data_IF_485901113375
#
_entry.id   IF_485901113375
#
_cell.length_a   1.000
_cell.length_b   1.000
_cell.length_c   1.000
_cell.angle_alpha   90.00
_cell.angle_beta   90.00
_cell.angle_gamma   90.00
#
_symmetry.space_group_name_H-M   'P 1'
#
loop_
_entity.id
_entity.type
_entity.pdbx_description
1 polymer ?
#
# COMPACT_ATOMS: atom_id res chain seq x y z
N UNK A 1 0.24 -33.74 20.10
CA UNK A 1 -0.01 -32.67 18.78
C UNK A 1 -0.36 -33.35 18.04
N UNK A 2 -1.77 -32.93 17.39
CA UNK A 2 -2.16 -33.61 15.75
C UNK A 2 -1.38 -32.72 14.79
N UNK A 3 -1.23 -33.91 13.65
CA UNK A 3 0.06 -33.37 12.67
C UNK A 3 -1.06 -33.20 11.34
N UNK A 4 -0.33 -32.26 10.66
CA UNK A 4 -1.13 -31.67 9.78
C UNK A 4 -1.23 -32.64 8.66
N UNK A 5 -2.55 -32.72 8.11
CA UNK A 5 -3.75 -34.09 7.46
C UNK A 5 -4.35 -34.71 8.47
N UNK A 6 -3.88 -34.65 9.46
CA UNK A 6 -5.03 -35.50 10.43
C UNK A 6 -6.02 -34.37 10.90
N UNK A 7 -6.37 -33.17 11.07
CA UNK A 7 -7.05 -32.43 10.71
C UNK A 7 -6.86 -31.38 10.08
N UNK A 8 -7.69 -30.76 9.65
CA UNK A 8 -8.05 -29.32 8.67
C UNK A 8 -7.21 -28.44 9.62
N UNK A 9 -5.89 -28.05 9.09
CA UNK A 9 -5.59 -26.19 9.77
C UNK A 9 -5.39 -25.36 8.73
N UNK A 10 -6.73 -24.74 9.02
CA UNK A 10 -6.85 -23.47 8.17
C UNK A 10 -5.87 -22.52 7.82
N UNK A 11 -4.68 -22.38 8.74
CA UNK A 11 -4.06 -21.35 8.75
C UNK A 11 -2.86 -21.55 7.52
N UNK A 12 -2.97 -20.14 6.55
CA UNK A 12 -2.34 -20.17 5.53
C UNK A 12 -2.61 -18.59 5.25
N UNK A 13 -1.88 -17.97 4.09
CA UNK A 13 -2.22 -16.83 3.45
C UNK A 13 -4.16 -16.81 2.67
N UNK A 14 -4.41 -15.82 2.63
CA UNK A 14 -5.54 -15.48 1.77
C UNK A 14 -5.28 -14.75 1.03
N UNK A 15 -5.99 -15.37 -0.49
CA UNK A 15 -5.53 -14.10 -1.55
C UNK A 15 -6.98 -14.02 -2.67
N UNK A 16 -7.28 -12.94 -3.11
CA UNK A 16 -8.33 -12.70 -3.81
C UNK A 16 -7.83 -11.72 -4.99
N UNK A 17 -8.26 -11.89 -6.01
CA UNK A 17 -8.34 -10.62 -7.18
C UNK A 17 -9.59 -10.51 -7.77
N UNK A 18 -9.88 -8.98 -8.27
CA UNK A 18 -10.59 -9.11 -9.14
C UNK A 18 -10.41 -7.86 -10.34
N UNK A 19 -10.82 -8.28 -11.90
CA UNK A 19 -9.96 -7.15 -12.48
C UNK A 19 -11.30 -6.89 -13.43
N UNK A 20 -11.50 -5.90 -14.08
CA UNK A 20 -12.84 -5.63 -15.42
C UNK A 20 -12.01 -5.44 -16.46
N UNK A 21 -12.35 -6.20 -17.60
CA UNK A 21 -12.18 -6.70 -18.46
C UNK A 21 -12.03 -5.46 -19.87
N UNK A 22 -13.10 -4.77 -19.37
CA UNK A 22 -13.03 -3.80 -20.26
C UNK A 22 -12.56 -2.41 -19.74
N UNK A 23 -11.85 -2.69 -18.37
CA UNK A 23 -11.24 -1.10 -17.70
C UNK A 23 -12.23 -0.55 -16.92
N UNK A 24 -13.52 -0.69 -16.94
CA UNK A 24 -14.42 0.08 -15.80
C UNK A 24 -13.98 0.18 -14.29
N UNK A 25 -13.77 1.19 -13.78
CA UNK A 25 -13.90 1.19 -12.05
C UNK A 25 -14.85 0.59 -11.79
N UNK A 26 -14.58 0.06 -10.32
CA UNK A 26 -15.32 -0.50 -9.15
C UNK A 26 -14.52 0.02 -8.07
N UNK A 27 -15.75 -0.31 -7.52
CA UNK A 27 -15.13 0.35 -5.73
C UNK A 27 -14.50 -1.08 -5.52
N UNK A 28 -13.50 -0.82 -3.92
CA UNK A 28 -13.02 -1.73 -3.46
C UNK A 28 -14.30 -3.26 -2.86
N UNK A 29 -15.44 -2.80 -2.69
CA UNK A 29 -16.12 -3.40 -2.04
C UNK A 29 -16.36 -4.88 -2.12
N UNK A 30 -16.22 -5.28 -3.59
CA UNK A 30 -16.82 -6.76 -3.73
C UNK A 30 -15.10 -7.46 -3.54
N UNK A 31 -14.01 -6.65 -3.42
CA UNK A 31 -12.65 -7.15 -3.30
C UNK A 31 -12.67 -7.54 -1.92
N UNK A 32 -12.84 -6.84 -0.80
CA UNK A 32 -13.23 -6.44 0.50
C UNK A 32 -14.64 -7.99 0.98
N UNK A 33 -15.46 -7.83 0.02
CA UNK A 33 -16.37 -8.74 0.73
C UNK A 33 -15.89 -10.23 0.58
N UNK A 34 -15.26 -10.40 -1.09
CA UNK A 34 -14.62 -12.13 -1.20
C UNK A 34 -13.45 -12.44 -0.46
N UNK A 35 -12.70 -11.50 0.59
CA UNK A 35 -11.74 -11.81 1.87
C UNK A 35 -12.41 -12.32 2.97
N UNK A 36 -13.56 -12.14 3.56
CA UNK A 36 -14.56 -12.64 4.56
C UNK A 36 -14.58 -13.86 4.81
N UNK A 37 -14.99 -14.61 3.80
CA UNK A 37 -15.15 -16.17 3.91
C UNK A 37 -13.63 -16.66 4.08
N UNK A 38 -12.74 -15.84 3.97
CA UNK A 38 -11.10 -16.84 4.45
C UNK A 38 -10.71 -16.05 5.72
N UNK A 39 -11.52 -15.47 6.61
CA UNK A 39 -10.68 -14.79 7.90
C UNK A 39 -9.81 -15.72 8.62
N UNK A 40 -10.50 -16.97 8.69
CA UNK A 40 -9.57 -18.09 9.50
C UNK A 40 -8.20 -18.54 8.76
N UNK A 41 -8.27 -18.01 7.81
CA UNK A 41 -6.65 -18.39 6.88
C UNK A 41 -5.83 -17.16 7.42
N UNK A 42 -6.12 -16.81 7.73
CA UNK A 42 -5.15 -15.09 8.43
C UNK A 42 -5.03 -15.38 9.77
N UNK A 43 -4.17 -14.39 10.54
CA UNK A 43 -4.27 -14.04 11.48
C UNK A 43 -4.56 -12.80 12.47
N UNK A 44 -4.80 -11.41 11.48
CA UNK A 44 -4.56 -9.88 11.78
C UNK A 44 -3.38 -9.72 11.85
N UNK A 45 -2.26 -10.61 11.32
CA UNK A 45 -1.31 -9.58 11.56
C UNK A 45 -0.64 -9.19 10.34
N UNK A 46 -1.77 -9.07 9.04
CA UNK A 46 -1.32 -8.03 8.32
C UNK A 46 -1.98 -7.94 6.75
N UNK A 47 -3.06 -7.16 6.78
CA UNK A 47 -3.98 -6.69 5.31
C UNK A 47 -3.91 -6.11 4.72
N UNK A 48 -4.04 -6.11 2.93
CA UNK A 48 -3.62 -5.04 1.90
C UNK A 48 -4.05 -5.74 1.43
N UNK A 49 -4.62 -4.66 0.03
CA UNK A 49 -4.71 -4.47 -1.13
C UNK A 49 -3.68 -3.73 -1.83
N UNK A 50 -4.05 -3.95 -3.47
CA UNK A 50 -3.49 -2.97 -3.98
C UNK A 50 -4.49 -2.88 -5.40
N UNK A 51 -4.62 -1.09 -5.94
CA UNK A 51 -5.56 -1.05 -7.12
C UNK A 51 -4.93 -0.53 -8.19
N UNK A 52 -5.41 -0.96 -9.32
CA UNK A 52 -5.08 0.00 -10.79
C UNK A 52 -6.20 0.67 -11.23
N UNK A 53 -5.40 1.93 -11.93
CA UNK A 53 -6.60 2.13 -12.73
C UNK A 53 -7.19 3.72 -11.41
N UNK A 54 -6.97 3.53 -9.93
CA UNK A 54 -7.29 4.16 -8.80
C UNK A 54 -7.22 5.30 -8.96
N UNK A 55 -5.90 6.83 -9.59
CA UNK A 55 -5.85 7.51 -9.84
C UNK A 55 -6.09 8.14 -11.05
N UNK A 56 -7.11 8.26 -11.61
CA UNK A 56 -7.30 8.59 -12.93
C UNK A 56 -6.92 10.26 -13.09
N UNK A 57 -6.81 10.89 -12.09
CA UNK A 57 -6.69 12.59 -12.06
C UNK A 57 -5.52 12.94 -11.75
N UNK A 58 -4.24 11.67 -11.77
CA UNK A 58 -2.82 11.76 -11.22
C UNK A 58 -3.06 10.43 -12.01
N UNK A 59 -2.89 10.04 -13.29
CA UNK A 59 -2.44 8.84 -13.83
C UNK A 59 -1.15 8.79 -14.39
N UNK A 60 -0.54 10.10 -14.69
CA UNK A 60 1.10 10.28 -15.37
C UNK A 60 1.69 10.71 -13.93
N UNK A 61 1.21 10.70 -13.18
CA UNK A 61 2.39 10.28 -11.46
C UNK A 61 2.39 9.56 -11.03
N UNK A 62 3.66 9.53 -10.38
CA UNK A 62 3.91 7.88 -9.43
C UNK A 62 3.03 8.64 -8.01
N UNK A 63 2.36 7.87 -7.44
CA UNK A 63 1.71 7.71 -6.50
C UNK A 63 2.68 7.61 -5.27
N UNK A 64 3.59 7.89 -4.34
CA UNK A 64 4.06 7.44 -3.62
C UNK A 64 3.20 7.06 -2.07
N UNK A 65 3.08 6.07 -1.85
CA UNK A 65 2.43 5.78 -0.30
C UNK A 65 3.08 5.80 0.43
N UNK A 66 3.55 6.33 1.46
CA UNK A 66 4.41 6.41 2.83
C UNK A 66 4.15 6.55 4.16
N UNK A 67 4.61 5.70 4.51
CA UNK A 67 4.23 5.50 6.67
C UNK A 67 5.33 6.29 6.89
N UNK A 68 5.30 7.28 7.87
CA UNK A 68 5.83 8.09 8.84
C UNK A 68 6.09 7.43 10.34
N UNK A 69 7.36 7.37 10.63
CA UNK A 69 6.53 7.48 12.46
C UNK A 69 7.00 9.00 13.25
N UNK A 70 6.72 9.71 12.90
CA UNK A 70 6.48 11.63 12.87
C UNK A 70 6.31 12.39 11.69
N UNK A 71 6.27 13.32 13.03
CA UNK A 71 5.74 14.94 11.26
C UNK A 71 7.46 15.39 11.01
N UNK A 72 8.25 15.11 11.90
CA UNK A 72 9.73 15.58 11.50
C UNK A 72 9.89 14.65 10.50
N UNK A 73 10.26 13.63 10.45
CA UNK A 73 10.84 12.47 9.22
C UNK A 73 9.97 12.61 8.16
N UNK A 74 8.80 12.90 7.97
CA UNK A 74 8.31 13.41 7.54
C UNK A 74 8.37 14.20 6.33
N UNK A 75 8.67 15.50 7.38
CA UNK A 75 9.34 16.53 6.69
C UNK A 75 10.95 16.64 5.91
N UNK A 76 11.44 15.89 6.57
CA UNK A 76 12.84 15.46 5.90
C UNK A 76 12.77 14.55 4.70
N UNK A 77 11.82 13.72 4.70
CA UNK A 77 11.58 13.21 2.92
C UNK A 77 10.89 14.35 2.17
N UNK A 78 9.81 14.93 2.06
CA UNK A 78 9.41 15.83 1.85
C UNK A 78 10.66 16.75 1.37
N UNK A 79 11.44 17.24 1.80
CA UNK A 79 12.85 17.70 1.03
C UNK A 79 13.40 16.71 0.07
N UNK A 80 13.50 15.88 0.89
CA UNK A 80 14.82 15.16 -0.21
C UNK A 80 13.93 14.52 -1.46
N UNK A 81 12.86 14.40 -1.49
CA UNK A 81 11.83 14.43 -2.54
C UNK A 81 11.43 15.85 -3.17
N UNK A 82 11.47 16.67 -2.88
CA UNK A 82 11.28 18.37 -3.39
C UNK A 82 13.09 18.44 -4.16
N UNK A 83 14.21 17.59 -3.72
CA UNK A 83 15.49 17.87 -4.90
C UNK A 83 15.21 17.60 -5.45
N UNK A 84 14.42 16.42 -6.41
CA UNK A 84 14.22 15.36 -7.15
C UNK A 84 13.45 15.44 -7.93
N UNK A 85 12.06 15.86 -7.65
CA UNK A 85 10.81 15.48 -7.98
C UNK A 85 9.97 16.54 -7.79
N UNK A 86 9.12 17.16 -8.64
CA UNK A 86 8.07 17.89 -8.61
C UNK A 86 7.00 17.04 -8.07
N UNK A 87 6.42 18.25 -6.91
CA UNK A 87 5.50 17.27 -5.61
C UNK A 87 4.21 17.91 -6.44
N UNK A 88 3.69 17.18 -7.01
CA UNK A 88 1.94 17.57 -8.01
C UNK A 88 1.59 18.03 -7.02
N UNK A 89 0.91 17.01 -5.29
CA UNK A 89 0.09 16.52 -4.48
C UNK A 89 0.64 16.18 -3.58
N UNK A 90 0.22 16.73 -2.24
CA UNK A 90 0.47 15.83 -1.39
C UNK A 90 -0.73 16.13 0.01
N UNK A 91 -0.55 14.27 0.41
CA UNK A 91 -2.41 14.70 1.16
C UNK A 91 -2.20 13.12 1.73
N UNK A 92 -2.50 13.50 3.32
CA UNK A 92 -2.81 12.54 4.16
C UNK A 92 -4.12 11.37 3.07
N UNK A 93 -3.55 9.90 3.21
CA UNK A 93 -4.40 9.16 2.81
C UNK A 93 -5.70 8.86 3.72
N UNK A 94 -6.97 9.31 3.16
CA UNK A 94 -8.47 9.01 3.99
C UNK A 94 -8.34 7.57 4.59
N UNK A 95 -8.70 7.86 5.97
CA UNK A 95 -9.30 6.92 6.92
C UNK A 95 -10.40 6.79 7.61
N UNK A 96 -10.82 6.08 7.98
CA UNK A 96 -11.75 5.57 9.54
C UNK A 96 -11.23 5.13 10.32
N UNK A 97 -11.10 5.51 11.48
CA UNK A 97 -11.08 5.61 12.54
C UNK A 97 -11.57 4.12 13.54
N UNK A 98 -10.92 2.61 13.49
CA UNK A 98 -11.74 1.61 14.09
C UNK A 98 -10.92 0.70 15.04
N UNK A 99 -11.45 0.27 16.00
CA UNK A 99 -10.50 -0.01 16.78
C UNK A 99 -10.12 -1.49 16.64
N UNK A 100 -10.11 -2.67 15.58
CA UNK A 100 -9.59 -3.40 15.02
C UNK A 100 -7.86 -3.12 14.36
N UNK A 101 -8.20 -1.42 14.13
CA UNK A 101 -6.69 -1.09 13.52
C UNK A 101 -6.02 -0.16 14.09
N UNK A 102 -5.06 -0.35 15.02
CA UNK A 102 -3.90 0.18 16.12
C UNK A 102 -2.37 0.90 15.36
N UNK A 103 -1.79 1.65 16.35
CA UNK A 103 -0.58 2.02 15.90
C UNK A 103 -0.73 2.26 15.01
N UNK A 104 -1.97 3.37 14.05
CA UNK A 104 -1.72 3.89 12.57
C UNK A 104 -0.29 5.05 12.71
N UNK A 105 0.57 4.87 11.91
CA UNK A 105 1.22 5.25 11.49
C UNK A 105 1.12 6.66 10.84
N UNK A 106 1.32 8.14 10.27
CA UNK A 106 1.62 8.76 9.54
C UNK A 106 1.39 8.54 8.16
N UNK A 107 0.39 8.30 7.45
CA UNK A 107 0.07 7.87 6.27
C UNK A 107 0.30 8.91 5.14
N UNK A 108 0.47 8.91 4.24
CA UNK A 108 0.79 10.09 3.32
C UNK A 108 0.60 9.59 1.88
N UNK A 109 0.14 10.03 0.82
CA UNK A 109 0.37 9.55 -0.79
C UNK A 109 1.19 11.12 -1.11
N UNK A 110 1.80 11.13 -2.02
CA UNK A 110 2.58 12.13 -2.57
C UNK A 110 2.17 12.01 -4.14
N UNK A 111 1.67 12.57 -4.76
CA UNK A 111 1.73 12.01 -6.61
C UNK A 111 3.04 13.35 -7.12
N UNK A 112 3.82 12.26 -7.74
CA UNK A 112 5.00 12.98 -7.93
C UNK A 112 5.86 12.98 -9.27
N UNK A 113 6.39 13.62 -10.36
CA UNK A 113 6.83 14.09 -11.23
C UNK A 113 8.40 13.68 -11.10
N UNK A 114 9.89 12.69 -11.32
CA UNK A 114 10.74 13.02 -11.93
C UNK A 114 11.63 14.49 -12.33
N UNK A 115 12.24 15.09 -12.12
CA UNK A 115 12.90 16.60 -12.61
C UNK A 115 13.36 16.23 -13.51
N UNK A 116 13.16 15.83 -14.76
CA UNK A 116 14.10 16.48 -15.98
C UNK A 116 15.30 16.65 -16.18
N UNK A 117 15.73 17.53 -15.23
CA UNK A 117 17.00 17.88 -15.13
C UNK A 117 17.69 17.04 -14.53
N UNK A 118 17.37 16.02 -13.28
CA UNK A 118 17.66 15.29 -12.43
C UNK A 118 18.30 14.38 -13.22
N UNK A 119 17.23 13.30 -14.16
CA UNK A 119 17.02 12.06 -14.91
C UNK A 119 18.08 12.95 -16.17
N UNK A 120 18.04 13.60 -16.82
CA UNK A 120 19.61 13.89 -17.75
C UNK A 120 20.78 14.15 -17.23
N UNK A 121 20.84 14.57 -15.58
CA UNK A 121 22.73 14.79 -15.09
C UNK A 121 22.37 13.60 -15.15
N UNK A 122 21.55 12.67 -14.09
CA UNK A 122 21.97 11.12 -13.84
C UNK A 122 22.08 10.17 -14.77
N UNK A 123 21.68 10.54 -16.37
CA UNK A 123 21.49 9.42 -17.22
C UNK A 123 20.65 8.35 -16.77
N UNK A 124 19.59 8.25 -16.48
CA UNK A 124 18.67 7.09 -15.71
C UNK A 124 17.28 7.08 -16.35
N UNK A 125 16.87 6.21 -16.59
CA UNK A 125 15.21 6.23 -17.41
C UNK A 125 14.53 6.54 -15.93
N UNK A 126 13.47 7.10 -16.09
CA UNK A 126 12.51 7.88 -14.87
C UNK A 126 11.95 6.30 -14.10
N UNK A 127 11.46 4.75 -14.61
CA UNK A 127 11.27 3.96 -13.65
C UNK A 127 12.70 3.66 -12.45
N UNK A 128 13.99 3.73 -13.13
CA UNK A 128 15.11 3.10 -12.24
C UNK A 128 15.37 3.90 -11.47
N UNK A 129 15.39 5.43 -11.48
CA UNK A 129 15.29 6.64 -11.36
C UNK A 129 14.34 6.54 -9.54
N UNK A 130 12.87 6.05 -9.99
CA UNK A 130 11.78 6.02 -8.88
C UNK A 130 12.79 4.71 -8.52
N UNK A 131 12.43 4.16 -8.72
CA UNK A 131 13.02 2.64 -7.99
C UNK A 131 14.58 2.42 -6.87
N UNK A 132 15.24 3.68 -7.14
CA UNK A 132 16.62 3.83 -6.42
C UNK A 132 16.21 4.84 -5.85
N UNK A 133 14.73 5.89 -5.85
CA UNK A 133 15.24 6.67 -4.55
C UNK A 133 14.10 5.71 -3.84
N UNK A 134 13.12 4.88 -3.91
CA UNK A 134 12.63 4.71 -2.70
C UNK A 134 13.72 3.41 -2.29
N UNK A 135 14.27 2.82 -2.65
CA UNK A 135 15.20 1.81 -2.29
C UNK A 135 15.86 2.92 -1.04
N UNK A 136 16.68 3.68 -1.55
CA UNK A 136 17.36 5.10 -0.93
C UNK A 136 16.91 5.04 0.42
N UNK A 137 15.04 5.99 0.15
CA UNK A 137 14.59 6.24 1.20
C UNK A 137 14.17 4.94 2.61
N UNK A 138 13.68 4.14 2.06
CA UNK A 138 13.45 2.51 2.57
C UNK A 138 14.81 2.04 3.67
N UNK A 139 15.69 2.57 2.97
CA UNK A 139 17.21 1.81 3.84
C UNK A 139 17.72 3.26 4.80
N UNK A 140 17.86 3.83 4.30
CA UNK A 140 18.79 4.80 4.87
C UNK A 140 17.80 6.14 5.90
N UNK A 141 16.34 6.53 4.82
CA UNK A 141 15.52 7.65 6.17
C UNK A 141 14.82 6.61 6.79
N UNK A 142 15.41 6.32 8.05
CA UNK A 142 14.96 6.08 9.47
C UNK A 142 13.36 6.31 9.80
N UNK A 143 12.60 5.85 9.81
CA UNK A 143 10.92 5.98 9.77
C UNK A 143 9.98 6.56 9.02
N UNK A 144 11.10 6.42 7.23
CA UNK A 144 10.37 6.54 6.35
C UNK A 144 10.10 4.98 5.64
N UNK A 145 8.83 4.53 4.87
CA UNK A 145 8.76 3.55 4.42
C UNK A 145 7.64 3.78 3.20
N UNK A 146 8.70 3.72 2.11
CA UNK A 146 7.71 3.86 1.15
C UNK A 146 7.01 2.23 0.35
N UNK A 147 6.03 1.92 0.91
CA UNK A 147 5.11 1.08 0.34
C UNK A 147 3.96 0.64 -0.77
N UNK A 148 4.28 1.85 -1.52
CA UNK A 148 3.54 2.13 -3.08
C UNK A 148 4.35 2.95 -3.87
N UNK A 149 4.68 2.96 -5.10
CA UNK A 149 5.40 3.74 -6.08
C UNK A 149 4.87 3.63 -7.66
N UNK A 150 3.61 3.37 -7.75
CA UNK A 150 3.45 3.04 -9.53
C UNK A 150 2.53 4.41 -9.64
N UNK A 151 2.63 4.33 -10.81
CA UNK A 151 1.39 5.51 -11.65
C UNK A 151 -0.04 4.94 -11.60
N UNK A 152 -0.48 5.51 -11.32
CA UNK A 152 -2.34 5.17 -11.33
C UNK A 152 -2.18 3.87 -10.43
N UNK A 153 -1.57 3.26 -9.35
CA UNK A 153 -1.84 2.68 -8.96
C UNK A 153 -1.84 3.21 -7.34
N UNK A 154 -1.97 2.27 -6.24
CA UNK A 154 -2.05 2.24 -5.20
C UNK A 154 -2.09 1.38 -4.48
N UNK A 155 -1.07 0.96 -3.13
CA UNK A 155 -1.45 -0.24 -2.30
C UNK A 155 -1.83 0.27 -1.12
N UNK A 156 -2.38 -0.25 -0.23
CA UNK A 156 -3.25 -0.02 1.22
C UNK A 156 -2.92 -1.56 1.93
N UNK A 157 -2.01 -0.87 3.03
CA UNK A 157 -1.34 -1.48 4.14
C UNK A 157 -1.98 -1.63 5.54
N UNK A 158 -2.01 -2.74 6.35
CA UNK A 158 -2.35 -2.48 7.78
C UNK A 158 -1.75 -3.64 8.52
N UNK A 159 -1.68 -3.64 9.95
CA UNK A 159 -1.37 -5.17 10.47
C UNK A 159 -3.48 -4.73 11.36
N UNK A 160 -3.97 -5.92 10.62
CA UNK A 160 -5.39 -5.98 10.11
C UNK A 160 -6.04 -7.41 9.69
N UNK A 161 -6.84 -7.68 9.76
CA UNK A 161 -7.64 -8.46 8.60
C UNK A 161 -8.19 -7.75 7.66
N UNK A 162 -7.99 -8.34 6.09
CA UNK A 162 -8.05 -7.40 5.14
C UNK A 162 -9.83 -7.16 5.02
N UNK A 163 -10.39 -7.30 5.62
CA UNK A 163 -11.94 -6.62 5.83
C UNK A 163 -11.90 -5.66 6.52
N UNK A 164 -11.13 -5.68 7.67
CA UNK A 164 -10.81 -4.21 8.68
C UNK A 164 -10.06 -3.39 7.65
N UNK A 165 -8.70 -3.89 7.47
CA UNK A 165 -8.65 -2.99 6.52
C UNK A 165 -8.68 -2.17 5.27
N UNK A 166 -9.75 -2.55 4.59
CA UNK A 166 -10.64 -1.85 3.82
C UNK A 166 -11.61 -0.76 4.39
N UNK A 167 -12.08 -1.42 4.87
CA UNK A 167 -12.88 -0.24 5.91
C UNK A 167 -12.47 0.67 6.54
N UNK A 168 -11.11 0.59 7.23
CA UNK A 168 -10.23 1.43 7.60
C UNK A 168 -9.95 2.90 6.55
N UNK A 169 -8.93 1.75 5.18
CA UNK A 169 -8.58 3.04 4.32
C UNK A 169 -10.20 3.46 2.79
N UNK A 170 -11.37 3.00 3.53
CA UNK A 170 -12.35 3.63 2.75
C UNK A 170 -12.27 3.51 1.66
N UNK A 171 -12.04 1.95 1.23
CA UNK A 171 -11.87 1.55 -0.39
C UNK A 171 -13.56 1.18 -1.20
N UNK A 172 -14.32 1.38 -0.19
CA UNK A 172 -15.80 1.65 -0.72
C UNK A 172 -15.68 3.18 -1.93
N UNK A 173 -14.91 3.93 -1.45
CA UNK A 173 -15.07 5.39 -1.99
C UNK A 173 -14.18 5.75 -3.05
N UNK A 174 -13.49 4.49 -3.51
CA UNK A 174 -12.20 4.15 -4.65
C UNK A 174 -12.71 3.98 -5.53
N UNK A 175 -12.39 4.27 -6.54
CA UNK A 175 -12.86 3.58 -8.32
C UNK A 175 -11.60 3.14 -8.74
N UNK A 176 -10.88 1.69 -8.67
CA UNK A 176 -9.94 1.15 -9.70
C UNK A 176 -10.74 -0.12 -10.88
N UNK A 177 -9.85 -0.37 -11.86
CA UNK A 177 -10.72 -1.57 -12.88
C UNK A 177 -9.73 -2.89 -12.37
N UNK A 178 -8.72 -2.44 -11.13
CA UNK A 178 -7.98 -4.00 -10.80
C UNK A 178 -7.87 -3.75 -9.48
N UNK A 179 -8.28 -4.48 -8.65
CA UNK A 179 -7.87 -4.92 -7.34
C UNK A 179 -7.30 -6.61 -6.85
N UNK A 180 -6.58 -6.62 -5.84
CA UNK A 180 -5.84 -7.33 -5.05
C UNK A 180 -5.72 -7.25 -4.05
N UNK A 181 -6.19 -9.17 -3.46
CA UNK A 181 -6.10 -8.15 -1.64
C UNK A 181 -5.22 -9.75 -1.02
N UNK A 182 -4.97 -9.46 0.31
CA UNK A 182 -4.11 -10.25 0.96
C UNK A 182 -4.62 -10.24 2.22
N UNK A 183 -4.83 -11.63 2.60
CA UNK A 183 -4.46 -12.18 4.42
C UNK A 183 -3.28 -12.55 4.66
N UNK A 184 -2.27 -12.04 5.81
CA UNK A 184 -1.48 -12.36 5.85
C UNK A 184 -1.28 -13.65 7.36
N UNK A 185 -0.35 -14.44 7.22
CA UNK A 185 -0.53 -15.26 8.55
C UNK A 185 1.19 -15.58 8.80
N UNK A 186 1.70 -14.81 9.03
CA UNK A 186 3.38 -15.26 9.52
C UNK A 186 3.28 -16.11 10.80
N UNK A 187 4.65 -16.83 10.50
CA UNK A 187 4.84 -17.77 11.47
C UNK A 187 6.03 -17.28 12.68
N UNK A 188 7.06 -16.51 12.04
CA UNK A 188 7.80 -15.90 13.16
C UNK A 188 8.46 -14.46 13.22
N UNK A 189 7.18 -14.01 12.67
CA UNK A 189 7.52 -12.30 12.83
C UNK A 189 6.42 -11.57 13.24
N UNK A 190 6.70 -10.57 14.12
CA UNK A 190 5.49 -9.41 14.51
C UNK A 190 4.99 -9.12 13.39
N UNK A 191 3.75 -9.02 13.73
CA UNK A 191 3.12 -8.16 12.89
C UNK A 191 3.42 -6.72 12.12
N UNK A 192 3.28 -5.90 11.57
CA UNK A 192 4.37 -4.62 11.35
C UNK A 192 3.54 -3.82 9.97
N UNK A 193 3.34 -3.11 9.83
CA UNK A 193 2.58 -2.11 9.34
C UNK A 193 3.66 -2.14 7.38
N UNK A 194 4.37 -2.13 7.19
CA UNK A 194 4.60 -1.95 6.10
C UNK A 194 5.37 -3.89 5.78
N UNK A 195 5.19 -4.60 6.75
CA UNK A 195 5.30 -6.16 6.24
C UNK A 195 4.30 -6.76 5.92
N UNK A 196 3.06 -6.03 6.36
CA UNK A 196 1.46 -6.11 5.44
C UNK A 196 2.09 -6.57 3.53
N UNK A 197 1.35 -7.37 2.96
CA UNK A 197 0.96 -7.68 1.40
C UNK A 197 -0.15 -7.24 0.70
N UNK A 198 -0.07 -6.84 -0.21
CA UNK A 198 -1.22 -6.41 -0.97
C UNK A 198 -1.69 -7.41 -1.47
#
# INVERSE_FOLDING_TARGET
>A
MKLEGQVRIPSGCAISAVISREGTRMSGESVIKSMIPMHDRSNGLGGGFAAYGIYPEHREEYAFHIFFDDNTTRRECEALLKESFEIVEAELIPIRIIPEITDIPHIWRYFVRPLGSVLARLQLDEKEFVARTVMDINTRLKGAHVFSSGKNMGTFKAVGYPEDVGRFYRLEEYGAYSWTAHGRYPTNTPGWWGGAHP
#
